data_IF_130464167914
#
_entry.id   IF_130464167914
#
_cell.length_a   1.000
_cell.length_b   1.000
_cell.length_c   1.000
_cell.angle_alpha   90.00
_cell.angle_beta   90.00
_cell.angle_gamma   90.00
#
_symmetry.space_group_name_H-M   'P 1'
#
loop_
_entity.id
_entity.type
_entity.pdbx_description
1 polymer ?
#
# COMPACT_ATOMS: atom_id res chain seq x y z
N UNK A 1 -44.75 69.98 -55.42
CA UNK A 1 -44.71 70.15 -53.99
C UNK A 1 -46.09 69.49 -53.37
N UNK A 2 -46.04 68.36 -52.70
CA UNK A 2 -45.34 67.98 -51.39
C UNK A 2 -44.60 66.35 -51.86
N UNK A 3 -43.60 65.92 -50.27
CA UNK A 3 -42.51 65.16 -50.42
C UNK A 3 -43.19 63.68 -49.92
N UNK A 4 -42.93 62.51 -50.53
CA UNK A 4 -43.05 61.17 -49.95
C UNK A 4 -41.65 61.59 -48.72
N UNK A 5 -42.14 60.96 -47.48
CA UNK A 5 -41.28 60.68 -46.04
C UNK A 5 -41.19 59.15 -46.03
N UNK A 6 -39.69 59.24 -46.44
CA UNK A 6 -39.48 57.95 -46.12
C UNK A 6 -39.02 57.69 -44.89
N UNK A 7 -39.19 56.62 -44.36
CA UNK A 7 -39.04 55.85 -42.86
C UNK A 7 -37.70 56.20 -42.46
N UNK A 8 -37.64 56.48 -41.12
CA UNK A 8 -36.44 56.08 -40.15
C UNK A 8 -37.14 55.93 -38.91
N UNK A 9 -38.53 54.62 -38.31
CA UNK A 9 -38.34 54.59 -36.68
C UNK A 9 -37.46 53.94 -36.71
N UNK A 10 -36.21 54.80 -36.27
CA UNK A 10 -35.09 53.78 -35.24
C UNK A 10 -35.55 53.77 -34.02
N UNK A 11 -35.54 52.02 -33.84
CA UNK A 11 -36.20 51.38 -32.42
C UNK A 11 -34.83 51.63 -31.10
N UNK A 12 -35.66 53.05 -30.29
CA UNK A 12 -35.22 53.23 -29.33
C UNK A 12 -35.12 52.29 -28.39
N UNK A 13 -33.59 51.60 -28.25
CA UNK A 13 -33.28 50.31 -27.54
C UNK A 13 -33.49 50.91 -25.70
N UNK A 14 -34.84 50.59 -25.41
CA UNK A 14 -34.66 51.31 -23.64
C UNK A 14 -33.43 50.44 -22.81
N UNK A 15 -32.93 51.11 -22.04
CA UNK A 15 -32.17 50.06 -20.97
C UNK A 15 -32.57 48.84 -20.72
N UNK A 16 -33.63 48.83 -20.25
CA UNK A 16 -34.16 47.64 -19.55
C UNK A 16 -34.06 46.28 -20.82
N UNK A 17 -34.17 47.18 -22.15
CA UNK A 17 -33.93 45.83 -23.23
C UNK A 17 -32.52 45.52 -23.51
N UNK A 18 -31.26 46.74 -23.31
CA UNK A 18 -30.06 45.86 -22.83
C UNK A 18 -29.99 44.69 -21.61
N UNK A 19 -30.56 45.20 -20.55
CA UNK A 19 -30.51 44.26 -18.95
C UNK A 19 -31.04 43.11 -19.27
N UNK A 20 -32.02 43.14 -19.94
CA UNK A 20 -32.97 41.37 -20.20
C UNK A 20 -32.35 40.62 -21.00
N UNK A 21 -31.11 41.37 -21.99
CA UNK A 21 -30.05 40.64 -23.62
C UNK A 21 -29.31 40.26 -22.31
N UNK A 22 -28.88 41.11 -22.12
CA UNK A 22 -27.06 40.95 -20.57
C UNK A 22 -27.26 39.61 -20.11
N UNK A 23 -28.86 39.81 -19.24
CA UNK A 23 -29.09 38.82 -18.18
C UNK A 23 -29.21 37.24 -19.14
N UNK A 24 -30.13 37.47 -20.22
CA UNK A 24 -30.25 36.15 -21.13
C UNK A 24 -28.78 35.44 -21.34
N UNK A 25 -28.02 36.41 -21.99
CA UNK A 25 -26.33 36.08 -22.08
C UNK A 25 -26.00 35.20 -20.87
N UNK A 26 -25.98 35.69 -19.90
CA UNK A 26 -25.76 35.55 -18.48
C UNK A 26 -26.07 33.93 -18.55
N UNK A 27 -27.14 34.01 -18.69
CA UNK A 27 -28.04 32.20 -17.96
C UNK A 27 -27.61 31.52 -19.51
N UNK A 28 -27.45 31.80 -21.05
CA UNK A 28 -27.05 30.90 -21.31
C UNK A 28 -25.53 30.82 -21.13
N UNK A 29 -24.49 31.38 -20.87
CA UNK A 29 -23.32 31.78 -20.56
C UNK A 29 -23.41 30.51 -19.19
N UNK A 30 -23.72 30.45 -18.37
CA UNK A 30 -23.78 29.40 -17.03
C UNK A 30 -24.07 28.92 -17.63
N UNK A 31 -25.58 28.28 -17.90
CA UNK A 31 -25.95 27.29 -19.08
C UNK A 31 -25.04 25.88 -19.68
N UNK A 32 -23.91 26.91 -20.70
CA UNK A 32 -23.05 26.48 -21.77
C UNK A 32 -21.63 25.82 -20.42
N UNK A 33 -21.17 26.89 -19.57
CA UNK A 33 -20.50 26.24 -18.22
C UNK A 33 -20.81 24.91 -17.51
N UNK A 34 -21.70 24.63 -17.01
CA UNK A 34 -22.50 23.87 -16.38
C UNK A 34 -22.55 22.51 -17.35
N UNK A 35 -22.68 22.50 -18.29
CA UNK A 35 -22.74 21.46 -19.64
C UNK A 35 -21.30 21.23 -19.73
N UNK A 36 -20.41 21.99 -20.25
CA UNK A 36 -18.95 21.96 -20.30
C UNK A 36 -18.34 21.56 -19.73
N UNK A 37 -18.51 21.89 -17.90
CA UNK A 37 -17.61 21.27 -16.64
C UNK A 37 -18.14 19.77 -16.80
N UNK A 38 -19.75 19.46 -16.32
CA UNK A 38 -20.51 18.21 -16.56
C UNK A 38 -20.18 17.21 -17.46
N UNK A 39 -19.79 17.58 -18.36
CA UNK A 39 -18.91 16.80 -19.80
C UNK A 39 -17.45 16.34 -19.79
N UNK A 40 -16.63 17.50 -18.70
CA UNK A 40 -15.12 17.34 -18.76
C UNK A 40 -15.50 16.30 -17.57
N UNK A 41 -16.81 16.35 -16.58
CA UNK A 41 -15.94 14.90 -15.57
C UNK A 41 -16.42 13.77 -15.73
N UNK A 42 -18.14 13.54 -16.87
CA UNK A 42 -18.21 12.29 -17.33
C UNK A 42 -17.00 11.79 -18.25
N UNK A 43 -16.28 12.69 -19.51
CA UNK A 43 -15.19 12.12 -20.17
C UNK A 43 -14.52 11.47 -19.48
N UNK A 44 -13.60 12.04 -18.05
CA UNK A 44 -13.09 11.58 -17.15
C UNK A 44 -13.06 9.88 -16.83
N UNK A 45 -14.48 10.03 -16.41
CA UNK A 45 -15.26 8.51 -16.29
C UNK A 45 -15.10 7.59 -16.55
N UNK A 46 -15.68 7.97 -17.96
CA UNK A 46 -15.23 7.01 -19.71
C UNK A 46 -14.26 6.69 -20.13
N UNK A 47 -13.18 7.66 -19.25
CA UNK A 47 -11.70 7.01 -19.71
C UNK A 47 -11.57 6.09 -18.59
N UNK A 48 -11.48 6.08 -17.43
CA UNK A 48 -11.23 5.64 -16.20
C UNK A 48 -12.27 3.84 -16.69
N UNK A 49 -12.92 4.01 -16.80
CA UNK A 49 -13.89 2.67 -17.52
C UNK A 49 -13.26 2.11 -18.72
N UNK A 50 -12.90 2.84 -19.62
CA UNK A 50 -11.93 2.41 -20.52
C UNK A 50 -10.69 1.55 -20.53
N UNK A 51 -10.04 1.97 -19.26
CA UNK A 51 -8.86 1.81 -19.10
C UNK A 51 -8.94 0.46 -18.06
N UNK A 52 -9.89 -0.28 -18.19
CA UNK A 52 -10.55 -1.30 -17.59
C UNK A 52 -10.40 -1.02 -15.86
N UNK A 53 -10.49 -0.02 -15.34
CA UNK A 53 -10.49 0.53 -13.77
C UNK A 53 -11.94 0.73 -13.48
N UNK A 54 -12.67 0.54 -12.15
CA UNK A 54 -13.86 1.11 -11.32
C UNK A 54 -13.69 2.58 -11.36
N UNK A 55 -15.02 2.98 -11.60
CA UNK A 55 -15.05 4.46 -11.43
C UNK A 55 -16.36 4.70 -10.54
N UNK A 56 -16.83 3.78 -9.59
CA UNK A 56 -17.73 3.91 -9.24
C UNK A 56 -17.47 2.94 -7.80
N UNK A 57 -18.24 3.00 -6.52
CA UNK A 57 -18.15 1.95 -5.78
C UNK A 57 -18.93 0.99 -6.03
N UNK A 58 -20.07 0.44 -6.65
CA UNK A 58 -20.76 -0.54 -7.20
C UNK A 58 -19.55 -1.06 -8.19
N UNK A 59 -19.47 -0.58 -9.05
CA UNK A 59 -18.07 -1.22 -9.75
C UNK A 59 -16.83 -1.91 -9.26
N UNK A 60 -16.49 -1.38 -8.03
CA UNK A 60 -15.60 -1.78 -7.18
C UNK A 60 -16.04 -3.08 -6.68
N UNK A 61 -17.28 -3.02 -6.21
CA UNK A 61 -17.72 -4.28 -5.42
C UNK A 61 -17.96 -5.36 -6.52
N UNK A 62 -18.23 -5.17 -7.64
CA UNK A 62 -18.41 -5.82 -9.00
C UNK A 62 -17.62 -6.30 -9.20
N UNK A 63 -16.45 -5.92 -9.38
CA UNK A 63 -14.84 -5.99 -9.34
C UNK A 63 -14.20 -7.12 -8.55
N UNK A 64 -14.28 -7.04 -7.78
CA UNK A 64 -13.59 -7.77 -6.17
C UNK A 64 -14.24 -8.78 -6.15
N UNK A 65 -13.86 -10.00 -7.25
CA UNK A 65 -14.86 -11.48 -7.30
C UNK A 65 -13.32 -12.14 -7.03
N UNK A 66 -13.51 -13.73 -6.60
CA UNK A 66 -13.22 -14.95 -6.95
C UNK A 66 -14.02 -16.07 -7.34
N UNK A 67 -13.06 -16.88 -8.06
CA UNK A 67 -14.23 -17.70 -10.06
C UNK A 67 -15.26 -18.23 -8.68
N UNK A 68 -16.56 -18.73 -9.48
CA UNK A 68 -17.75 -19.23 -9.04
C UNK A 68 -17.39 -20.63 -8.37
N UNK A 69 -17.97 -20.83 -7.38
CA UNK A 69 -17.86 -22.15 -6.52
C UNK A 69 -16.24 -22.85 -5.88
N UNK A 70 -15.37 -21.84 -5.88
CA UNK A 70 -13.53 -22.22 -5.25
C UNK A 70 -14.34 -22.05 -3.91
N UNK A 71 -13.11 -22.70 -3.35
CA UNK A 71 -13.29 -22.72 -1.69
C UNK A 71 -12.68 -20.69 -1.45
N UNK A 72 -12.94 -20.66 -0.58
CA UNK A 72 -12.77 -19.25 -0.10
C UNK A 72 -11.92 -19.07 1.13
N UNK A 73 -10.34 -18.66 1.36
CA UNK A 73 -9.28 -18.88 2.54
C UNK A 73 -9.67 -17.60 2.93
N UNK A 74 -10.69 -16.78 3.00
CA UNK A 74 -11.49 -15.99 4.03
C UNK A 74 -12.04 -16.21 5.03
N UNK A 75 -12.96 -16.98 4.74
CA UNK A 75 -13.29 -17.82 5.79
C UNK A 75 -13.05 -19.00 6.69
N UNK A 76 -12.06 -19.38 6.44
CA UNK A 76 -11.03 -20.02 7.54
C UNK A 76 -10.14 -18.52 8.28
N UNK A 77 -9.43 -17.87 7.49
CA UNK A 77 -8.90 -16.77 8.05
C UNK A 77 -9.92 -15.78 9.31
N UNK A 78 -10.93 -15.39 8.76
CA UNK A 78 -11.90 -14.98 9.73
C UNK A 78 -12.32 -15.56 10.77
N UNK A 79 -12.47 -16.75 10.40
CA UNK A 79 -13.07 -17.78 11.77
C UNK A 79 -11.58 -17.71 12.54
N UNK A 80 -10.12 -18.47 12.14
CA UNK A 80 -9.10 -18.50 12.65
C UNK A 80 -9.37 -16.88 13.92
N UNK A 81 -9.09 -15.89 13.05
CA UNK A 81 -8.50 -14.36 13.88
C UNK A 81 -9.51 -14.36 14.77
N UNK A 82 -11.02 -15.09 15.09
CA UNK A 82 -12.23 -14.90 15.68
C UNK A 82 -11.46 -15.38 17.07
N UNK A 83 -10.79 -16.92 17.00
CA UNK A 83 -10.24 -17.52 18.25
C UNK A 83 -9.28 -16.84 18.76
N UNK A 84 -8.15 -15.84 18.40
CA UNK A 84 -7.39 -15.14 18.27
C UNK A 84 -7.14 -14.77 19.95
N UNK A 85 -6.41 -15.44 21.02
CA UNK A 85 -5.97 -14.95 21.99
C UNK A 85 -4.93 -14.06 22.24
N UNK A 86 -5.00 -12.92 22.69
CA UNK A 86 -4.44 -12.05 22.83
C UNK A 86 -3.72 -11.87 24.11
N UNK A 87 -2.11 -11.81 23.95
CA UNK A 87 -2.07 -11.71 25.17
C UNK A 87 -2.30 -11.10 26.66
N UNK A 88 -2.00 -11.37 27.43
CA UNK A 88 -2.37 -10.66 29.02
C UNK A 88 -1.18 -9.18 28.83
N UNK A 89 -1.68 -8.11 29.29
CA UNK A 89 -0.89 -6.81 29.04
C UNK A 89 0.35 -6.76 29.88
N UNK A 90 0.83 -8.02 31.09
CA UNK A 90 2.09 -8.30 31.50
C UNK A 90 3.02 -9.51 30.59
N UNK A 91 2.14 -10.55 30.24
CA UNK A 91 2.67 -10.57 29.00
C UNK A 91 2.93 -9.69 27.86
N UNK A 92 2.64 -9.36 27.19
CA UNK A 92 2.69 -8.36 26.05
C UNK A 92 3.86 -7.53 26.08
N UNK A 93 4.05 -6.79 27.10
CA UNK A 93 5.07 -5.96 27.88
C UNK A 93 6.17 -6.82 27.72
N UNK A 94 6.27 -7.68 28.10
CA UNK A 94 7.50 -8.49 28.15
C UNK A 94 8.48 -9.45 27.00
N UNK A 95 7.30 -9.20 25.70
CA UNK A 95 7.72 -9.62 24.59
C UNK A 95 8.40 -8.96 23.36
N UNK A 96 8.88 -8.96 22.86
CA UNK A 96 9.59 -7.98 21.72
C UNK A 96 7.81 -8.28 20.67
N UNK A 97 7.85 -7.13 19.88
CA UNK A 97 6.80 -6.62 18.81
C UNK A 97 5.56 -6.42 19.71
N UNK A 98 4.77 -7.03 20.80
CA UNK A 98 3.99 -6.87 21.86
C UNK A 98 4.41 -5.75 22.67
N UNK A 99 5.26 -5.68 23.24
CA UNK A 99 5.80 -4.15 23.95
C UNK A 99 5.96 -3.58 23.02
N UNK A 100 6.00 -3.26 21.76
CA UNK A 100 6.95 -2.40 20.54
C UNK A 100 8.42 -2.36 20.57
N UNK A 101 8.69 -2.71 21.71
CA UNK A 101 10.14 -3.06 21.54
C UNK A 101 10.61 -3.91 20.02
N UNK A 102 11.75 -3.39 18.93
CA UNK A 102 12.17 -4.25 18.37
C UNK A 102 12.41 -5.38 18.51
N UNK A 103 12.69 -6.99 17.60
CA UNK A 103 13.67 -7.66 17.80
C UNK A 103 15.03 -7.68 17.77
N UNK A 104 15.75 -8.77 18.73
CA UNK A 104 16.61 -8.49 19.56
C UNK A 104 17.69 -8.63 18.49
N UNK A 105 19.32 -8.40 18.43
CA UNK A 105 19.64 -8.83 17.70
C UNK A 105 20.45 -10.39 17.02
N UNK A 106 20.32 -10.41 15.56
CA UNK A 106 20.32 -11.46 14.89
C UNK A 106 20.69 -13.04 15.66
N UNK A 107 22.02 -12.57 16.45
CA UNK A 107 22.74 -13.67 17.12
C UNK A 107 22.37 -13.78 19.06
N UNK A 108 21.54 -12.20 19.42
CA UNK A 108 21.26 -12.02 20.71
C UNK A 108 20.33 -13.59 21.00
N UNK A 109 20.34 -14.93 22.16
CA UNK A 109 19.56 -15.45 22.54
C UNK A 109 18.37 -14.66 23.29
N UNK A 110 17.14 -15.10 23.04
CA UNK A 110 15.93 -14.53 23.67
C UNK A 110 16.23 -14.82 25.45
N UNK A 111 15.99 -13.93 25.99
CA UNK A 111 16.02 -13.71 27.23
C UNK A 111 14.85 -14.90 27.83
N UNK A 112 14.72 -15.81 29.05
CA UNK A 112 14.08 -16.98 29.27
C UNK A 112 12.57 -16.25 29.57
N UNK A 113 12.09 -15.44 29.90
CA UNK A 113 10.68 -14.94 30.21
C UNK A 113 10.13 -14.83 28.94
N UNK A 114 10.60 -14.15 27.40
CA UNK A 114 10.65 -13.79 26.30
C UNK A 114 9.52 -15.15 25.67
N UNK A 115 10.91 -16.49 26.11
CA UNK A 115 11.02 -18.12 25.64
C UNK A 115 9.56 -18.38 25.89
N UNK A 116 9.64 -17.96 27.39
CA UNK A 116 8.21 -18.54 28.23
C UNK A 116 6.70 -18.09 27.57
N UNK A 117 7.09 -17.19 27.69
CA UNK A 117 5.61 -16.23 27.01
C UNK A 117 5.28 -16.76 26.00
N UNK A 118 6.08 -16.27 25.08
CA UNK A 118 5.89 -16.84 23.00
C UNK A 118 5.58 -18.11 23.40
N UNK A 119 6.41 -19.27 24.41
CA UNK A 119 5.65 -20.47 23.73
C UNK A 119 4.04 -20.65 24.59
N UNK A 120 3.93 -20.10 25.39
CA UNK A 120 2.65 -19.81 26.20
C UNK A 120 0.97 -18.97 25.14
N UNK A 121 1.69 -18.47 24.56
CA UNK A 121 0.89 -17.80 23.24
C UNK A 121 0.90 -18.45 22.44
N UNK A 122 2.05 -19.37 21.55
CA UNK A 122 1.83 -20.33 20.80
C UNK A 122 1.01 -21.20 21.32
N UNK A 123 0.98 -22.04 22.88
CA UNK A 123 -0.07 -22.51 23.14
C UNK A 123 -1.49 -22.81 23.17
N UNK A 124 -1.78 -20.86 23.61
CA UNK A 124 -2.69 -20.84 23.70
C UNK A 124 -3.49 -20.63 22.00
N UNK A 125 -2.83 -20.55 21.38
CA UNK A 125 -3.49 -20.43 19.85
C UNK A 125 -3.51 -21.07 19.02
N UNK A 126 -2.90 -22.43 19.35
CA UNK A 126 -3.16 -23.28 18.08
C UNK A 126 -4.42 -23.65 17.25
N UNK A 127 -5.42 -23.35 17.66
CA UNK A 127 -6.60 -23.75 16.79
C UNK A 127 -6.80 -22.31 16.34
N UNK A 128 -6.21 -21.28 16.08
CA UNK A 128 -5.74 -20.17 15.19
C UNK A 128 -5.02 -20.56 14.13
N UNK A 129 -4.01 -20.82 14.55
CA UNK A 129 -2.88 -21.20 13.54
C UNK A 129 -2.90 -22.46 12.90
N UNK A 130 -3.98 -23.30 13.29
CA UNK A 130 -4.56 -24.80 12.20
C UNK A 130 -5.21 -24.03 11.51
N UNK A 131 -6.19 -23.26 11.68
CA UNK A 131 -7.12 -22.88 11.02
C UNK A 131 -6.48 -21.97 9.95
N UNK A 132 -5.66 -21.04 10.15
CA UNK A 132 -4.79 -20.46 9.34
C UNK A 132 -3.88 -21.40 8.04
N UNK A 133 -3.29 -22.11 9.05
CA UNK A 133 -2.51 -23.27 7.87
C UNK A 133 -3.62 -23.89 6.74
N UNK A 134 -4.59 -24.48 7.29
CA UNK A 134 -5.70 -24.76 6.63
C UNK A 134 -6.15 -23.49 5.46
N UNK A 135 -6.62 -22.80 5.92
CA UNK A 135 -7.04 -21.11 5.09
C UNK A 135 -5.44 -20.86 4.17
N UNK A 136 -4.75 -20.91 4.53
CA UNK A 136 -3.88 -20.51 3.87
C UNK A 136 -2.94 -21.38 2.51
N UNK A 137 -3.26 -22.69 2.45
CA UNK A 137 -3.57 -23.28 1.29
C UNK A 137 -4.42 -23.28 0.01
N UNK A 138 -5.23 -22.89 0.56
CA UNK A 138 -6.37 -22.11 -0.41
C UNK A 138 -5.96 -21.05 -1.19
N UNK A 139 -5.92 -21.01 -2.36
CA UNK A 139 -5.32 -20.04 -3.55
C UNK A 139 -6.01 -18.35 -3.43
N UNK A 140 -7.81 -18.74 -3.21
CA UNK A 140 -8.74 -17.82 -3.70
C UNK A 140 -8.71 -17.10 -2.19
N UNK A 141 -8.79 -15.64 -2.24
CA UNK A 141 -9.25 -15.39 -1.13
C UNK A 141 -10.25 -13.89 -1.24
N UNK A 142 -11.35 -13.53 -0.69
CA UNK A 142 -12.09 -12.75 -1.13
C UNK A 142 -12.83 -12.49 0.39
N UNK A 143 -12.37 -11.11 1.04
CA UNK A 143 -12.60 -10.82 2.58
C UNK A 143 -14.49 -10.40 2.18
N UNK A 144 -15.47 -10.88 2.89
CA UNK A 144 -16.43 -10.11 3.08
C UNK A 144 -16.87 -8.68 2.92
N UNK A 145 -16.26 -7.70 2.50
CA UNK A 145 -16.11 -5.99 2.40
C UNK A 145 -16.99 -6.08 1.92
N UNK A 146 -18.15 -4.76 1.72
CA UNK A 146 -19.14 -4.45 0.78
C UNK A 146 -18.56 -3.22 0.61
N UNK A 147 -18.43 -3.20 -0.77
CA UNK A 147 -17.93 -1.57 -1.05
C UNK A 147 -18.77 -0.48 -1.57
N UNK A 148 -19.88 -1.60 -1.71
CA UNK A 148 -20.74 -0.18 -2.11
C UNK A 148 -21.35 0.62 -0.91
N UNK A 149 -20.88 0.91 -0.18
CA UNK A 149 -20.95 1.64 1.08
C UNK A 149 -20.07 2.64 1.63
N UNK A 150 -19.01 2.62 0.61
CA UNK A 150 -17.83 3.46 0.29
C UNK A 150 -16.96 3.63 1.62
N UNK A 151 -16.57 4.75 2.20
CA UNK A 151 -16.09 4.86 3.24
C UNK A 151 -16.63 4.28 4.48
N UNK A 152 -17.95 4.11 4.65
CA UNK A 152 -18.49 3.10 5.70
C UNK A 152 -18.25 1.62 5.61
N UNK A 153 -18.08 1.21 4.79
CA UNK A 153 -17.29 -0.08 4.10
C UNK A 153 -16.75 -0.77 5.48
N UNK A 154 -17.12 -1.99 6.34
CA UNK A 154 -16.30 -2.70 7.17
C UNK A 154 -15.46 -3.41 6.42
N UNK A 155 -14.30 -3.25 7.14
CA UNK A 155 -12.84 -4.34 6.59
C UNK A 155 -12.69 -5.22 7.86
N UNK A 156 -12.20 -6.07 7.16
CA UNK A 156 -11.71 -7.17 8.15
C UNK A 156 -10.79 -6.31 9.63
N UNK A 157 -10.80 -7.44 10.86
CA UNK A 157 -9.85 -6.94 11.45
C UNK A 157 -8.32 -6.93 11.21
N UNK A 158 -7.90 -5.92 10.47
CA UNK A 158 -6.38 -5.68 10.31
C UNK A 158 -5.55 -5.84 11.51
N UNK A 159 -5.88 -5.16 12.86
CA UNK A 159 -5.42 -5.23 14.05
C UNK A 159 -5.15 -7.00 14.25
N UNK A 160 -6.23 -7.75 14.09
CA UNK A 160 -5.96 -9.13 14.42
C UNK A 160 -4.80 -9.83 13.78
N UNK A 161 -4.63 -9.46 12.25
CA UNK A 161 -4.50 -9.67 10.94
C UNK A 161 -2.39 -9.23 11.71
N UNK A 162 -2.27 -8.08 12.00
CA UNK A 162 -0.86 -7.71 12.71
C UNK A 162 -0.94 -8.26 13.97
N UNK A 163 -1.75 -8.92 14.71
CA UNK A 163 -1.67 -9.22 16.03
C UNK A 163 -0.71 -11.05 16.01
N UNK A 164 -1.17 -11.34 14.95
CA UNK A 164 -1.18 -12.81 14.37
C UNK A 164 0.32 -12.68 13.65
N UNK A 165 0.44 -11.62 12.65
CA UNK A 165 1.89 -11.62 12.04
C UNK A 165 2.84 -11.81 12.90
N UNK A 166 2.71 -11.01 14.03
CA UNK A 166 3.45 -10.84 15.16
C UNK A 166 3.83 -11.99 15.70
N UNK A 167 2.48 -13.02 16.33
CA UNK A 167 2.82 -14.52 16.79
C UNK A 167 3.34 -15.10 16.27
N UNK A 168 3.25 -15.06 14.85
CA UNK A 168 3.95 -15.87 14.25
C UNK A 168 5.32 -15.70 13.68
N UNK A 169 6.16 -14.52 13.87
CA UNK A 169 7.33 -14.23 13.81
C UNK A 169 8.20 -14.33 15.00
N UNK A 170 7.38 -14.16 16.07
CA UNK A 170 8.27 -14.44 17.36
C UNK A 170 8.05 -15.98 17.28
N UNK A 171 7.06 -16.87 16.76
CA UNK A 171 7.62 -18.48 17.27
C UNK A 171 8.76 -18.96 16.00
N UNK A 172 8.44 -18.17 15.10
CA UNK A 172 9.13 -18.51 14.34
C UNK A 172 11.25 -18.07 14.68
N UNK A 173 11.14 -17.13 15.26
CA UNK A 173 12.41 -16.43 16.42
C UNK A 173 12.45 -17.74 16.79
N UNK A 174 11.41 -18.23 17.82
CA UNK A 174 11.62 -18.96 19.17
C UNK A 174 11.77 -20.69 18.59
N UNK A 175 11.53 -21.29 17.48
CA UNK A 175 11.51 -22.42 17.04
C UNK A 175 13.24 -22.26 16.20
N UNK A 176 13.49 -21.61 15.43
CA UNK A 176 15.14 -21.55 15.18
C UNK A 176 16.06 -21.36 16.26
N UNK A 177 15.76 -20.40 17.44
CA UNK A 177 16.73 -20.66 18.64
C UNK A 177 16.48 -22.17 19.10
N UNK A 178 15.69 -23.04 18.87
CA UNK A 178 15.13 -23.97 19.43
C UNK A 178 15.89 -25.43 18.37
N UNK A 179 16.51 -24.24 17.12
CA UNK A 179 17.28 -25.68 16.17
C UNK A 179 16.17 -26.47 15.59
N UNK A 180 14.71 -25.88 15.73
CA UNK A 180 13.93 -26.50 15.01
C UNK A 180 13.27 -25.82 13.18
N UNK A 181 14.20 -25.71 12.39
CA UNK A 181 13.87 -25.13 11.32
C UNK A 181 12.63 -25.59 10.59
N UNK A 182 12.16 -26.60 10.23
CA UNK A 182 10.70 -26.82 9.79
C UNK A 182 9.80 -25.87 10.19
N UNK A 183 9.35 -25.62 11.90
CA UNK A 183 8.54 -24.91 12.17
C UNK A 183 8.96 -23.65 12.01
N UNK A 184 10.11 -23.35 12.33
CA UNK A 184 10.24 -21.94 12.12
C UNK A 184 9.81 -21.62 10.14
N UNK A 185 10.50 -22.00 9.65
CA UNK A 185 10.05 -22.06 7.98
C UNK A 185 8.80 -21.97 7.79
N UNK A 186 7.71 -22.89 8.63
CA UNK A 186 6.36 -23.13 8.37
C UNK A 186 5.29 -21.60 8.89
N UNK A 187 6.03 -21.35 9.67
CA UNK A 187 5.74 -20.16 10.72
C UNK A 187 5.87 -18.57 9.69
N UNK A 188 7.21 -18.61 9.19
CA UNK A 188 7.00 -17.54 8.20
C UNK A 188 6.65 -17.74 6.73
N UNK A 189 6.16 -18.83 6.06
CA UNK A 189 5.32 -19.18 5.00
C UNK A 189 3.68 -19.11 5.16
N UNK A 190 3.66 -18.79 6.63
CA UNK A 190 1.85 -19.04 7.17
C UNK A 190 2.07 -16.91 7.12
N UNK A 191 2.87 -16.48 7.66
CA UNK A 191 3.02 -15.35 7.95
C UNK A 191 3.37 -14.49 6.19
N UNK A 192 4.01 -15.14 5.41
CA UNK A 192 3.79 -14.60 4.12
C UNK A 192 2.24 -14.37 3.39
N UNK A 193 1.94 -15.78 3.51
CA UNK A 193 0.65 -16.28 3.23
C UNK A 193 -0.68 -15.63 3.84
N UNK A 194 -0.04 -14.65 4.94
CA UNK A 194 -1.16 -13.77 5.72
C UNK A 194 -1.45 -12.76 5.11
N UNK A 195 0.08 -12.18 5.09
CA UNK A 195 0.04 -10.80 4.43
C UNK A 195 -0.28 -11.06 2.54
N UNK A 196 -0.14 -11.75 1.72
CA UNK A 196 -0.79 -11.76 0.77
C UNK A 196 -1.99 -11.88 0.45
N UNK A 197 -2.68 -12.23 1.64
CA UNK A 197 -4.13 -12.24 1.47
C UNK A 197 -4.99 -11.05 1.43
N UNK A 198 -4.32 -10.22 1.84
CA UNK A 198 -4.38 -8.68 2.00
C UNK A 198 -3.87 -7.66 0.37
N UNK A 199 -3.15 -8.52 -0.32
CA UNK A 199 -2.75 -7.72 -1.41
C UNK A 199 -3.75 -7.39 -2.39
N UNK A 200 -4.53 -8.49 -2.55
CA UNK A 200 -6.29 -8.37 -3.70
C UNK A 200 -6.80 -7.68 -2.88
N UNK A 201 -7.53 -7.11 -1.58
CA UNK A 201 -8.36 -6.51 -0.75
C UNK A 201 -7.90 -4.89 -1.61
N UNK A 202 -8.72 -3.96 -2.04
CA UNK A 202 -8.63 -3.12 -2.68
C UNK A 202 -8.59 -1.74 -1.97
N UNK A 203 -7.79 -1.37 -1.18
CA UNK A 203 -7.64 -0.61 -0.33
C UNK A 203 -6.42 -0.05 0.55
N UNK A 204 -6.23 1.59 0.39
CA UNK A 204 -4.96 1.44 0.63
C UNK A 204 -4.65 1.23 2.18
N UNK A 205 -5.72 1.03 3.20
CA UNK A 205 -4.93 0.96 4.19
C UNK A 205 -4.47 -0.70 4.83
N UNK A 206 -5.45 -1.70 3.75
CA UNK A 206 -5.06 -3.07 3.64
C UNK A 206 -3.62 -3.35 2.87
N UNK A 207 -3.38 -2.24 2.23
CA UNK A 207 -1.96 -2.26 1.17
C UNK A 207 -0.82 -2.02 2.82
N UNK A 208 -1.26 -0.89 3.21
CA UNK A 208 -0.35 -0.45 4.60
C UNK A 208 -0.02 -1.33 5.11
N UNK A 209 -1.15 -2.00 5.75
CA UNK A 209 -0.75 -3.43 6.79
C UNK A 209 -0.42 -4.50 6.28
N UNK A 210 -0.47 -4.80 4.62
CA UNK A 210 -0.03 -6.11 3.98
C UNK A 210 1.51 -5.75 3.87
N UNK A 211 2.21 -4.24 3.80
CA UNK A 211 3.31 -3.77 3.25
C UNK A 211 3.95 -4.20 5.04
N UNK A 212 3.54 -3.68 5.94
CA UNK A 212 4.16 -3.77 7.23
C UNK A 212 4.46 -4.85 7.78
N UNK A 213 3.23 -6.30 7.33
CA UNK A 213 3.47 -7.18 7.99
C UNK A 213 4.48 -8.34 7.16
N UNK A 214 4.50 -8.08 5.61
CA UNK A 214 5.98 -8.50 4.60
C UNK A 214 6.99 -8.13 5.54
N UNK A 215 7.06 -6.80 5.92
CA UNK A 215 8.61 -6.10 6.36
C UNK A 215 8.73 -6.82 7.66
N UNK A 216 7.85 -6.81 8.44
CA UNK A 216 8.07 -7.87 9.78
C UNK A 216 8.36 -9.56 9.46
N UNK A 217 7.79 -9.84 8.76
CA UNK A 217 8.29 -11.27 8.42
C UNK A 217 9.88 -11.35 7.69
N UNK A 218 10.12 -10.15 6.36
CA UNK A 218 11.10 -10.10 6.20
C UNK A 218 12.22 -10.15 7.72
N UNK A 219 12.01 -8.95 8.44
CA UNK A 219 13.02 -8.97 9.58
C UNK A 219 12.89 -10.64 10.56
N UNK A 220 11.82 -11.11 10.48
CA UNK A 220 11.74 -12.30 10.97
C UNK A 220 12.51 -13.60 10.46
N UNK A 221 12.73 -13.63 8.85
CA UNK A 221 12.97 -14.10 8.20
C UNK A 221 14.91 -14.09 8.65
N UNK A 222 15.04 -12.26 8.32
CA UNK A 222 16.43 -12.54 9.01
C UNK A 222 17.37 -13.16 10.52
N UNK A 223 15.95 -12.82 11.28
CA UNK A 223 16.38 -13.66 12.60
C UNK A 223 16.67 -15.48 12.47
N UNK A 224 15.56 -15.69 11.91
CA UNK A 224 15.68 -17.35 11.62
C UNK A 224 17.09 -17.62 10.85
N UNK A 225 17.27 -17.33 9.94
CA UNK A 225 18.50 -17.35 8.81
C UNK A 225 19.90 -17.19 9.94
N UNK A 226 19.90 -16.58 10.97
CA UNK A 226 21.01 -16.22 11.73
C UNK A 226 21.17 -17.24 12.89
N UNK A 227 19.95 -17.72 13.35
CA UNK A 227 19.77 -18.81 14.52
C UNK A 227 19.46 -20.16 14.30
N UNK A 228 19.35 -20.25 13.01
CA UNK A 228 19.73 -22.62 12.52
C UNK A 228 19.66 -22.59 11.20
N UNK A 229 19.91 -23.61 10.70
CA UNK A 229 20.63 -23.90 9.11
C UNK A 229 19.09 -24.44 8.45
N UNK A 230 18.70 -23.19 7.57
CA UNK A 230 18.02 -23.60 7.03
C UNK A 230 18.36 -24.83 5.67
N UNK A 231 17.75 -25.84 5.35
CA UNK A 231 17.73 -26.69 3.64
C UNK A 231 17.32 -25.22 2.82
N UNK A 232 17.83 -26.05 1.18
CA UNK A 232 17.78 -25.60 0.14
C UNK A 232 16.07 -26.08 0.07
N UNK A 233 15.63 -26.54 0.27
CA UNK A 233 14.16 -26.71 0.48
C UNK A 233 13.41 -25.81 0.96
N UNK A 234 14.05 -26.08 1.93
CA UNK A 234 13.31 -24.39 2.76
C UNK A 234 13.38 -22.94 2.05
N UNK A 235 14.36 -22.91 1.54
CA UNK A 235 15.15 -21.13 1.36
C UNK A 235 14.05 -21.66 0.02
N UNK A 236 14.04 -22.42 -1.32
CA UNK A 236 12.92 -22.82 -2.10
C UNK A 236 11.40 -22.25 -1.98
N UNK A 237 10.85 -22.50 -0.91
CA UNK A 237 9.51 -21.78 -0.29
C UNK A 237 9.51 -20.67 -0.10
N UNK A 238 10.74 -20.44 0.75
CA UNK A 238 10.52 -18.83 0.78
C UNK A 238 10.90 -18.00 -0.23
N UNK A 239 11.56 -18.51 -1.15
CA UNK A 239 11.95 -17.71 -2.24
C UNK A 239 10.68 -17.51 -2.82
N UNK A 240 9.58 -18.75 -3.20
CA UNK A 240 8.48 -18.71 -3.73
C UNK A 240 7.54 -17.64 -3.34
N UNK A 241 7.26 -17.81 -1.68
CA UNK A 241 6.58 -16.86 -0.74
C UNK A 241 7.39 -15.49 -0.78
N UNK A 242 7.79 -15.16 -1.08
CA UNK A 242 7.99 -13.98 -1.20
C UNK A 242 7.90 -13.49 -2.76
N UNK A 243 8.19 -14.52 -3.97
CA UNK A 243 7.86 -13.83 -4.97
C UNK A 243 6.02 -13.59 -5.52
N UNK A 244 5.97 -14.60 -4.74
CA UNK A 244 3.88 -14.62 -4.68
C UNK A 244 3.59 -12.99 -3.86
N UNK A 245 4.50 -12.93 -2.67
CA UNK A 245 4.08 -11.36 -2.05
C UNK A 245 4.00 -9.91 -2.84
N UNK A 246 5.08 -10.31 -4.10
CA UNK A 246 5.18 -8.87 -5.05
C UNK A 246 3.99 -8.78 -5.85
N UNK A 247 3.39 -8.11 -5.87
CA UNK A 247 2.10 -7.77 -6.40
C UNK A 247 2.30 -6.68 -7.02
N UNK A 248 2.68 -6.44 -8.05
CA UNK A 248 3.16 -4.93 -9.23
C UNK A 248 1.93 -3.99 -9.24
N UNK A 249 0.96 -4.47 -9.17
CA UNK A 249 -0.74 -3.65 -9.36
C UNK A 249 -1.00 -3.15 -8.07
N UNK A 250 -0.47 -3.84 -6.59
CA UNK A 250 -1.53 -3.69 -5.33
C UNK A 250 -1.20 -2.50 -4.94
N UNK A 251 -0.34 -1.36 -5.62
CA UNK A 251 -0.77 -0.12 -5.19
C UNK A 251 -1.71 0.97 -5.88
N UNK A 252 -1.50 0.09 -7.38
CA UNK A 252 -2.51 0.90 -8.61
C UNK A 252 -3.84 0.35 -8.43
N UNK A 253 -4.40 -1.11 -7.88
CA UNK A 253 -5.61 -1.23 -7.45
C UNK A 253 -6.33 -0.40 -6.48
N UNK A 254 -5.52 -0.08 -5.06
CA UNK A 254 -5.59 0.32 -4.17
C UNK A 254 -6.00 1.85 -4.44
N UNK A 255 -4.84 2.55 -5.08
CA UNK A 255 -5.59 3.89 -5.31
C UNK A 255 -6.95 3.93 -6.68
N UNK A 256 -6.80 3.35 -7.41
CA UNK A 256 -8.45 2.99 -8.52
C UNK A 256 -9.65 3.13 -7.14
N UNK A 257 -9.30 1.91 -6.28
CA UNK A 257 -10.68 1.97 -5.63
C UNK A 257 -10.51 3.37 -4.71
N UNK A 258 -9.77 4.09 -3.66
CA UNK A 258 -9.48 5.22 -3.13
C UNK A 258 -10.22 6.81 -4.18
N UNK A 259 -10.03 6.56 -5.56
CA UNK A 259 -10.39 7.19 -6.39
C UNK A 259 -12.09 6.98 -6.57
N UNK A 260 -12.89 5.97 -6.51
CA UNK A 260 -14.25 5.11 -6.15
C UNK A 260 -14.74 5.60 -4.63
N UNK A 261 -14.23 5.77 -3.73
CA UNK A 261 -14.28 6.44 -2.22
C UNK A 261 -14.71 7.67 -2.45
N UNK A 262 -13.46 8.24 -3.31
CA UNK A 262 -13.46 9.92 -2.86
C UNK A 262 -14.64 10.68 -4.03
N UNK A 263 -14.83 9.85 -4.88
CA UNK A 263 -16.15 10.40 -5.59
C UNK A 263 -17.37 9.92 -4.95
N UNK A 264 -17.63 8.94 -4.36
CA UNK A 264 -18.92 8.49 -3.44
C UNK A 264 -18.75 9.88 -2.19
N UNK A 265 -17.39 10.23 -1.64
CA UNK A 265 -17.86 10.84 -1.08
C UNK A 265 -18.12 12.31 -0.68
N UNK A 266 -17.70 12.46 -2.29
CA UNK A 266 -18.46 13.85 -3.37
C UNK A 266 -20.05 13.68 -3.56
N UNK A 267 -20.67 13.15 -3.00
CA UNK A 267 -21.87 13.23 -3.65
C UNK A 267 -22.35 13.51 -2.09
N UNK A 268 -22.02 13.56 -1.15
CA UNK A 268 -22.19 13.80 0.08
C UNK A 268 -22.23 15.30 0.69
N UNK A 269 -22.71 16.12 0.20
CA UNK A 269 -22.36 17.84 0.65
C UNK A 269 -22.22 18.36 2.00
N UNK A 270 -21.76 16.91 3.23
CA UNK A 270 -21.39 17.65 4.78
C UNK A 270 -19.54 17.18 4.21
N UNK A 271 -19.28 16.72 3.11
CA UNK A 271 -17.69 16.38 3.29
C UNK A 271 -17.33 17.66 2.45
N UNK A 272 -18.06 18.53 2.03
CA UNK A 272 -16.97 19.80 1.59
C UNK A 272 -16.23 20.50 2.48
N UNK A 273 -14.76 20.51 2.00
CA UNK A 273 -14.05 21.76 2.67
C UNK A 273 -13.73 21.07 3.88
N UNK A 274 -12.42 22.32 4.58
CA UNK A 274 -12.49 21.57 5.97
C UNK A 274 -12.78 21.83 7.07
N UNK A 275 -13.68 21.50 8.18
CA UNK A 275 -14.08 21.53 8.72
C UNK A 275 -16.22 21.95 8.75
N UNK A 276 -16.44 20.82 7.63
CA UNK A 276 -17.94 20.81 6.98
C UNK A 276 -18.77 22.08 6.96
N UNK A 277 -18.74 22.68 5.55
CA UNK A 277 -19.70 23.04 5.01
C UNK A 277 -20.94 23.02 5.23
N UNK A 278 -22.20 24.31 5.92
CA UNK A 278 -23.14 23.96 6.08
C UNK A 278 -23.79 23.56 4.66
N UNK A 279 -25.00 22.47 4.50
CA UNK A 279 -25.16 21.77 3.64
C UNK A 279 -26.21 22.79 2.79
N UNK A 280 -26.58 23.57 3.18
CA UNK A 280 -27.21 24.76 2.32
C UNK A 280 -26.35 25.21 1.11
N UNK A 281 -24.50 26.16 1.63
CA UNK A 281 -23.80 26.40 1.23
C UNK A 281 -23.43 25.29 0.03
N UNK A 282 -23.23 24.29 0.75
CA UNK A 282 -22.55 23.06 -0.55
C UNK A 282 -24.02 22.73 -1.18
N UNK A 283 -24.75 22.93 -1.06
CA UNK A 283 -25.66 22.78 -2.40
C UNK A 283 -25.91 24.06 -3.39
N UNK A 284 -25.60 25.22 -3.20
CA UNK A 284 -25.29 26.35 -3.82
C UNK A 284 -24.17 25.86 -4.46
N UNK A 285 -22.81 25.48 -3.79
CA UNK A 285 -21.34 25.52 -4.51
C UNK A 285 -21.99 24.34 -5.49
N UNK A 286 -22.21 23.10 -5.49
CA UNK A 286 -22.88 22.20 -6.31
C UNK A 286 -23.49 22.37 -7.47
N UNK A 287 -24.43 23.63 -6.97
CA UNK A 287 -25.35 23.71 -8.55
C UNK A 287 -24.38 25.07 -8.94
N UNK A 288 -23.71 26.04 -8.12
CA UNK A 288 -22.63 26.91 -9.04
C UNK A 288 -21.45 25.82 -10.10
N UNK A 289 -21.61 24.51 -9.93
CA UNK A 289 -20.49 23.93 -10.73
C UNK A 289 -18.59 23.92 -10.15
N UNK A 290 -19.25 24.39 -8.63
CA UNK A 290 -17.56 24.18 -7.92
C UNK A 290 -17.25 22.84 -7.59
N UNK A 291 -18.27 22.17 -7.47
CA UNK A 291 -17.81 20.50 -7.37
C UNK A 291 -17.43 20.17 -8.41
N UNK A 292 -18.21 20.18 -9.47
CA UNK A 292 -17.80 19.28 -10.87
C UNK A 292 -16.23 20.06 -10.57
N UNK A 293 -15.74 20.97 -10.49
CA UNK A 293 -14.65 21.89 -11.14
C UNK A 293 -13.29 20.86 -10.03
N UNK A 294 -13.96 20.77 -8.69
CA UNK A 294 -13.11 20.34 -7.89
C UNK A 294 -12.78 18.75 -8.14
N UNK A 295 -13.53 18.29 -9.03
CA UNK A 295 -14.25 17.00 -9.11
C UNK A 295 -12.96 16.40 -10.38
N UNK A 296 -12.99 17.43 -11.29
CA UNK A 296 -12.08 17.39 -12.49
C UNK A 296 -11.04 17.13 -11.88
N UNK A 297 -10.72 18.53 -10.91
CA UNK A 297 -9.59 18.16 -10.28
C UNK A 297 -8.41 16.74 -9.59
N UNK A 298 -9.57 16.39 -8.66
CA UNK A 298 -9.36 14.90 -7.91
C UNK A 298 -9.21 13.74 -8.84
N UNK A 299 -9.93 14.10 -9.75
CA UNK A 299 -9.91 12.91 -11.32
C UNK A 299 -8.26 12.61 -11.64
N UNK A 300 -7.98 14.43 -11.63
CA UNK A 300 -6.62 14.44 -12.58
C UNK A 300 -5.38 13.79 -11.72
N UNK A 301 -5.85 14.22 -10.35
CA UNK A 301 -4.91 13.63 -9.76
C UNK A 301 -4.73 12.63 -9.10
N UNK A 302 -5.71 11.76 -9.22
CA UNK A 302 -5.91 10.38 -8.77
C UNK A 302 -5.38 9.63 -10.40
N UNK A 303 -5.63 10.00 -11.44
CA UNK A 303 -5.19 9.63 -12.40
C UNK A 303 -3.81 9.68 -12.51
N UNK A 304 -3.08 10.57 -12.44
CA UNK A 304 -1.60 11.01 -12.00
C UNK A 304 -0.71 9.85 -11.33
N UNK A 305 -1.58 10.01 -10.50
CA UNK A 305 -0.90 9.20 -9.50
C UNK A 305 -1.03 7.95 -9.71
N UNK A 306 -2.09 7.17 -10.36
CA UNK A 306 -2.15 5.82 -11.05
C UNK A 306 -1.30 5.87 -12.05
N UNK A 307 -1.09 6.42 -13.06
CA UNK A 307 0.30 6.40 -13.99
C UNK A 307 1.65 6.37 -13.49
N UNK A 308 2.07 7.19 -12.29
CA UNK A 308 2.82 7.46 -11.16
C UNK A 308 3.26 5.91 -11.19
N UNK A 309 2.49 5.24 -10.42
CA UNK A 309 2.12 3.55 -9.83
C UNK A 309 2.69 2.74 -10.70
N UNK A 310 2.50 3.08 -11.97
CA UNK A 310 2.95 1.97 -12.70
C UNK A 310 4.05 2.01 -13.79
N UNK A 311 4.73 3.37 -13.16
CA UNK A 311 6.59 3.39 -13.44
C UNK A 311 7.46 2.74 -13.15
N UNK A 312 8.43 2.85 -13.85
CA UNK A 312 9.34 1.92 -12.86
C UNK A 312 9.87 2.50 -10.96
N UNK A 313 10.14 1.09 -10.42
CA UNK A 313 10.31 2.10 -9.69
C UNK A 313 10.53 3.34 -9.20
N UNK A 314 12.02 3.28 -9.75
CA UNK A 314 12.81 4.24 -9.21
C UNK A 314 13.07 5.55 -9.79
N UNK A 315 11.38 6.17 -10.28
CA UNK A 315 11.50 6.73 -10.87
C UNK A 315 9.88 7.43 -10.37
N UNK A 316 9.51 6.83 -9.69
CA UNK A 316 7.93 7.20 -9.08
C UNK A 316 8.12 8.14 -7.94
N UNK A 317 9.23 8.63 -7.29
CA UNK A 317 9.07 9.42 -5.81
C UNK A 317 9.22 10.77 -6.17
N UNK A 318 10.38 10.94 -7.29
CA UNK A 318 10.50 12.21 -8.15
C UNK A 318 9.61 12.84 -8.84
N UNK A 319 8.52 11.60 -9.57
CA UNK A 319 7.43 12.11 -10.58
C UNK A 319 5.98 12.49 -9.58
N UNK A 320 6.26 11.68 -8.05
CA UNK A 320 4.87 12.04 -6.99
C UNK A 320 4.82 13.07 -6.85
N UNK A 321 6.10 13.29 -6.04
CA UNK A 321 6.41 14.77 -5.27
C UNK A 321 6.22 15.97 -6.60
N UNK A 322 6.97 16.12 -7.84
CA UNK A 322 6.52 16.87 -8.41
C UNK A 322 4.85 16.94 -8.83
N UNK A 323 3.99 16.01 -9.35
CA UNK A 323 2.67 16.27 -9.47
C UNK A 323 2.36 17.05 -8.21
N UNK A 324 2.33 16.53 -6.62
CA UNK A 324 2.06 17.24 -5.87
C UNK A 324 2.25 18.57 -5.43
N UNK A 325 2.87 19.00 -5.60
CA UNK A 325 3.95 19.87 -5.65
C UNK A 325 3.30 21.31 -6.82
N UNK A 326 2.97 20.83 -7.90
CA UNK A 326 2.18 21.56 -9.08
C UNK A 326 0.97 21.66 -7.88
N UNK A 327 -0.01 20.90 -7.99
CA UNK A 327 -1.25 20.59 -7.37
C UNK A 327 -1.05 21.38 -6.31
N UNK A 328 -0.14 21.65 -4.90
CA UNK A 328 -0.54 22.41 -4.00
C UNK A 328 -0.30 24.28 -4.09
N UNK A 329 0.71 24.06 -5.31
CA UNK A 329 1.15 25.58 -5.57
C UNK A 329 0.29 26.40 -6.53
N UNK A 330 -0.46 25.40 -7.54
CA UNK A 330 -1.61 26.17 -8.71
C UNK A 330 -2.37 27.37 -8.25
N UNK A 331 -2.95 27.79 -6.67
CA UNK A 331 -3.37 28.86 -6.59
C UNK A 331 -5.09 28.54 -6.42
N UNK A 332 -5.46 27.55 -7.38
CA UNK A 332 -6.72 27.04 -7.34
C UNK A 332 -7.13 26.08 -6.43
N UNK A 333 -7.78 26.59 -5.31
CA UNK A 333 -8.21 25.90 -4.27
C UNK A 333 -9.42 25.10 -4.49
N UNK A 334 -9.14 23.82 -3.89
CA UNK A 334 -10.78 22.70 -4.19
C UNK A 334 -11.00 22.15 -2.99
N UNK A 335 -12.38 22.20 -2.67
CA UNK A 335 -13.03 22.13 -1.79
C UNK A 335 -12.86 20.56 -1.50
N UNK A 336 -12.44 20.03 -2.18
CA UNK A 336 -12.78 17.95 -1.94
C UNK A 336 -11.04 17.87 -2.34
N UNK A 337 -10.08 18.68 -2.32
CA UNK A 337 -8.76 18.42 -1.98
C UNK A 337 -8.37 17.21 -0.67
N UNK A 338 -8.87 17.69 0.34
CA UNK A 338 -8.73 16.72 1.61
C UNK A 338 -9.56 15.21 1.45
N UNK A 339 -10.25 14.82 0.47
CA UNK A 339 -10.56 13.41 -0.51
C UNK A 339 -9.14 13.21 -0.87
N UNK A 340 -8.49 13.61 -1.34
CA UNK A 340 -7.10 12.89 -2.12
C UNK A 340 -6.06 12.60 -0.96
N UNK A 341 -6.17 11.23 -1.00
CA UNK A 341 -4.60 10.62 -0.24
C UNK A 341 -3.35 11.66 -0.26
N UNK A 342 -2.69 11.14 0.43
CA UNK A 342 -1.14 11.44 0.75
C UNK A 342 -0.49 10.39 -0.33
N UNK A 343 -0.88 10.39 -1.66
CA UNK A 343 -0.30 9.90 -3.22
C UNK A 343 1.03 9.86 -3.02
N UNK A 344 2.46 10.66 -2.49
CA UNK A 344 3.80 10.59 -2.60
C UNK A 344 4.17 9.74 -1.27
N UNK A 345 3.57 9.46 -0.30
CA UNK A 345 3.91 8.99 0.67
C UNK A 345 3.45 7.73 0.69
N UNK A 346 2.33 6.89 0.60
CA UNK A 346 1.73 5.51 0.05
C UNK A 346 3.09 5.34 -1.09
N UNK A 347 2.86 5.64 -2.19
CA UNK A 347 4.07 5.62 -3.17
C UNK A 347 5.53 4.99 -2.29
N UNK A 348 5.76 5.77 -1.93
CA UNK A 348 7.16 5.84 -1.19
C UNK A 348 7.00 5.10 0.07
N UNK A 349 5.58 4.20 0.74
CA UNK A 349 5.72 3.02 1.54
C UNK A 349 6.05 1.63 0.19
N UNK A 350 5.49 1.95 -0.97
CA UNK A 350 5.00 0.95 -1.92
C UNK A 350 6.87 0.92 -2.43
N UNK A 351 7.65 1.67 -2.70
CA UNK A 351 8.51 0.96 -3.44
C UNK A 351 9.25 0.67 -1.90
N UNK A 352 9.63 1.08 -0.53
CA UNK A 352 10.22 0.57 0.29
C UNK A 352 9.72 -0.74 0.49
N UNK A 353 8.69 -1.37 0.19
CA UNK A 353 8.13 -2.28 0.50
C UNK A 353 8.87 -3.46 -0.55
N UNK A 354 9.15 -2.93 -2.19
CA UNK A 354 9.27 -3.51 -3.13
C UNK A 354 10.86 -4.05 -2.48
N UNK A 355 11.64 -2.83 -2.18
CA UNK A 355 13.28 -3.13 -1.86
C UNK A 355 13.28 -3.86 -0.86
N UNK A 356 12.68 -4.30 0.51
CA UNK A 356 12.87 -5.38 1.30
C UNK A 356 12.31 -6.44 0.88
N UNK A 357 11.63 -6.33 0.12
CA UNK A 357 11.27 -7.95 -0.47
C UNK A 357 12.30 -8.87 -1.56
N UNK A 358 12.91 -7.25 -2.08
CA UNK A 358 13.69 -7.69 -3.26
C UNK A 358 15.07 -8.20 -2.45
N UNK A 359 15.78 -7.29 -1.44
CA UNK A 359 16.80 -7.48 -0.57
C UNK A 359 16.41 -9.05 0.07
N UNK A 360 15.72 -9.14 0.63
CA UNK A 360 15.06 -10.76 1.31
C UNK A 360 15.42 -11.74 0.07
N UNK A 361 14.59 -11.80 -0.69
CA UNK A 361 14.98 -12.58 -1.46
C UNK A 361 16.67 -12.73 -1.97
N UNK A 362 17.07 -11.87 -2.75
CA UNK A 362 18.72 -11.78 -2.84
C UNK A 362 19.36 -12.60 -2.17
N UNK A 363 19.22 -12.31 -0.50
CA UNK A 363 19.67 -13.05 0.56
C UNK A 363 19.18 -14.34 0.65
N UNK A 364 17.56 -15.23 0.25
CA UNK A 364 18.22 -16.52 0.26
C UNK A 364 18.90 -16.79 -0.96
N UNK A 365 18.67 -16.41 -1.76
CA UNK A 365 19.54 -17.01 -3.31
C UNK A 365 20.81 -16.93 -2.88
N UNK A 366 21.54 -15.73 -1.87
CA UNK A 366 22.78 -16.27 -1.56
C UNK A 366 23.20 -17.34 -0.51
N UNK A 367 22.41 -17.73 0.11
CA UNK A 367 22.32 -18.96 1.16
C UNK A 367 22.27 -20.04 0.25
N UNK A 368 21.16 -20.08 -0.80
CA UNK A 368 20.82 -21.51 -1.72
C UNK A 368 22.42 -21.73 -2.38
N UNK A 369 23.25 -20.27 -2.98
CA UNK A 369 24.22 -20.80 -3.33
C UNK A 369 25.39 -21.41 -2.74
N UNK A 370 25.49 -20.83 -0.70
CA UNK A 370 26.16 -21.09 -0.48
C UNK A 370 25.98 -22.64 -0.03
N UNK A 371 24.69 -23.25 0.24
CA UNK A 371 24.94 -24.31 0.46
C UNK A 371 25.44 -25.54 -0.41
N UNK A 372 25.14 -24.91 -1.89
CA UNK A 372 25.35 -25.96 -3.10
C UNK A 372 27.01 -25.64 -3.32
N UNK A 373 27.78 -24.63 -3.12
CA UNK A 373 28.78 -24.30 -3.14
C UNK A 373 29.75 -23.99 -2.50
N UNK A 374 29.37 -24.43 -0.95
CA UNK A 374 29.95 -24.42 0.25
C UNK A 374 30.73 -22.75 0.49
N UNK A 375 30.18 -21.49 -0.59
CA UNK A 375 30.99 -20.25 -0.72
C UNK A 375 29.75 -19.35 -1.08
N UNK A 376 30.54 -18.64 -0.36
CA UNK A 376 29.80 -17.14 -0.55
C UNK A 376 29.82 -16.88 -1.98
N UNK A 377 28.85 -16.00 -2.85
CA UNK A 377 28.97 -15.61 -4.17
C UNK A 377 30.25 -14.36 -4.49
N UNK A 378 30.63 -13.82 -5.31
CA UNK A 378 31.52 -12.70 -5.56
C UNK A 378 30.78 -11.64 -5.21
N UNK A 379 29.44 -11.65 -6.55
CA UNK A 379 29.09 -10.62 -6.88
C UNK A 379 27.58 -11.16 -6.73
N UNK A 380 26.13 -10.47 -7.15
CA UNK A 380 24.69 -10.56 -7.23
C UNK A 380 24.94 -11.51 -8.25
N UNK A 381 25.58 -10.81 -9.06
CA UNK A 381 25.72 -12.01 -11.35
C UNK A 381 26.07 -13.02 -10.94
N UNK A 382 26.57 -13.68 -9.91
CA UNK A 382 26.65 -15.12 -10.04
C UNK A 382 25.68 -15.72 -9.19
N UNK A 383 24.41 -15.09 -8.73
CA UNK A 383 23.04 -15.88 -8.65
C UNK A 383 22.24 -15.75 -9.73
N UNK A 384 22.43 -15.38 -10.83
CA UNK A 384 21.94 -15.31 -11.82
C UNK A 384 22.63 -16.42 -13.21
N UNK A 385 21.93 -17.50 -13.72
CA UNK A 385 20.41 -17.35 -13.65
C UNK A 385 19.51 -18.64 -12.72
N UNK A 386 20.88 -19.39 -12.09
CA UNK A 386 20.73 -20.51 -11.45
C UNK A 386 19.45 -20.25 -9.92
N UNK A 387 19.46 -19.15 -9.32
CA UNK A 387 19.24 -19.25 -8.48
C UNK A 387 18.35 -17.49 -8.31
N UNK A 388 18.04 -16.73 -9.24
CA UNK A 388 17.34 -16.06 -9.51
C UNK A 388 17.24 -15.58 -11.11
N UNK A 389 15.91 -15.41 -11.63
CA UNK A 389 16.05 -15.50 -12.98
C UNK A 389 16.67 -14.05 -13.50
N UNK A 390 16.82 -12.65 -13.11
CA UNK A 390 17.47 -11.70 -13.26
C UNK A 390 18.16 -11.37 -12.47
N UNK A 391 19.07 -10.22 -12.50
CA UNK A 391 19.94 -9.35 -11.43
C UNK A 391 18.53 -8.79 -10.61
N UNK A 392 18.97 -8.54 -9.29
CA UNK A 392 17.95 -8.18 -8.87
C UNK A 392 18.17 -6.27 -8.80
N UNK A 393 16.95 -5.73 -9.03
CA UNK A 393 17.15 -4.15 -9.18
C UNK A 393 16.79 -3.01 -8.20
N UNK A 394 17.11 -2.38 -7.73
CA UNK A 394 17.05 -1.64 -6.05
C UNK A 394 16.02 -0.93 -6.93
N UNK A 395 15.02 -0.90 -6.38
CA UNK A 395 13.47 0.13 -6.38
C UNK A 395 13.77 1.84 -6.22
N UNK A 396 15.18 2.08 -5.92
CA UNK A 396 15.10 3.40 -5.49
C UNK A 396 16.05 4.17 -6.49
N UNK A 397 17.18 3.39 -7.31
CA UNK A 397 18.20 4.10 -8.43
C UNK A 397 17.78 2.85 -9.56
N UNK A 398 17.17 1.99 -10.08
CA UNK A 398 17.65 1.36 -11.07
C UNK A 398 18.43 0.21 -11.23
N UNK A 399 19.67 0.50 -10.55
CA UNK A 399 20.78 -0.43 -10.61
C UNK A 399 20.82 -1.68 -9.95
N UNK A 400 21.82 -2.54 -10.29
CA UNK A 400 21.72 -3.52 -9.13
C UNK A 400 21.52 -3.57 -7.75
N UNK A 401 20.94 -4.55 -6.68
CA UNK A 401 20.83 -4.75 -5.35
C UNK A 401 22.76 -4.24 -4.86
N UNK A 402 22.81 -4.19 -3.71
CA UNK A 402 24.30 -4.20 -3.18
C UNK A 402 24.22 -5.28 -2.38
N UNK A 403 25.75 -5.54 -2.55
CA UNK A 403 26.32 -7.40 -1.80
C UNK A 403 27.39 -6.63 -1.28
N UNK A 404 27.69 -7.31 -0.12
CA UNK A 404 29.03 -7.18 -0.02
C UNK A 404 29.06 -8.35 1.54
N UNK A 405 30.53 -8.92 1.04
CA UNK A 405 30.78 -9.60 2.19
C UNK A 405 31.59 -8.61 3.25
N UNK A 406 30.88 -9.51 4.53
CA UNK A 406 31.62 -9.03 5.61
C UNK A 406 32.49 -10.31 6.15
N UNK A 407 32.74 -9.78 7.77
CA UNK A 407 33.40 -10.87 8.84
C UNK A 407 32.63 -11.20 9.22
N UNK A 408 32.67 -12.43 9.20
CA UNK A 408 31.75 -13.40 9.06
C UNK A 408 30.24 -13.33 8.81
N UNK A 409 30.28 -13.06 7.41
CA UNK A 409 29.25 -13.00 6.94
C UNK A 409 28.49 -12.37 5.64
N UNK A 410 27.52 -11.95 5.40
CA UNK A 410 27.57 -10.66 4.31
C UNK A 410 26.61 -10.00 4.75
N UNK A 411 26.09 -8.43 4.11
CA UNK A 411 24.86 -7.78 3.85
C UNK A 411 24.75 -7.49 2.17
N UNK A 412 23.04 -8.06 1.77
CA UNK A 412 22.81 -7.62 0.68
C UNK A 412 21.65 -6.17 1.08
N UNK A 413 21.37 -4.85 0.71
CA UNK A 413 21.18 -3.89 1.05
C UNK A 413 20.54 -2.91 -0.93
N UNK A 414 19.23 -2.27 -0.80
CA UNK A 414 19.21 -1.23 -1.46
C UNK A 414 19.85 0.71 -0.14
N UNK A 415 19.86 1.14 -1.38
CA UNK A 415 20.30 2.74 -0.99
C UNK A 415 19.23 3.16 -0.41
N UNK A 416 17.54 2.85 -0.05
CA UNK A 416 16.47 3.45 0.35
C UNK A 416 16.19 4.59 -0.03
N UNK A 417 15.52 5.25 1.10
CA UNK A 417 14.22 6.38 0.59
C UNK A 417 15.06 7.39 0.58
N UNK A 418 16.12 7.64 0.88
CA UNK A 418 16.86 9.13 0.68
C UNK A 418 17.85 9.27 -0.25
N UNK A 419 17.79 8.08 -1.13
CA UNK A 419 18.72 7.81 -2.21
C UNK A 419 20.22 8.34 -2.01
N UNK A 420 20.84 7.73 -0.96
CA UNK A 420 22.21 7.75 -0.30
C UNK A 420 22.83 6.53 -0.01
N UNK A 421 23.58 6.12 -1.06
CA UNK A 421 24.46 4.54 -0.19
C UNK A 421 25.14 4.59 0.83
N UNK A 422 24.92 4.56 2.05
CA UNK A 422 25.75 4.38 3.20
C UNK A 422 26.19 3.03 3.64
N UNK A 423 26.52 2.54 2.44
CA UNK A 423 28.07 1.01 2.83
C UNK A 423 26.87 -0.10 3.64
N UNK A 424 26.05 -0.21 3.12
CA UNK A 424 24.98 -1.33 4.28
C UNK A 424 24.66 -0.79 5.26
N UNK A 425 24.63 0.07 6.11
CA UNK A 425 24.21 1.07 7.41
C UNK A 425 22.55 0.81 7.48
N UNK A 426 22.86 -0.14 8.86
CA UNK A 426 20.96 -0.41 9.37
C UNK A 426 20.89 0.86 9.92
N UNK A 427 18.63 0.75 9.77
CA UNK A 427 18.51 1.95 10.42
C UNK A 427 18.37 1.57 11.82
N UNK A 428 18.99 2.65 12.54
CA UNK A 428 19.27 2.78 13.97
C UNK A 428 17.76 2.84 14.37
N UNK A 429 17.21 2.82 15.95
CA UNK A 429 16.28 3.31 16.28
C UNK A 429 16.10 4.58 17.12
N UNK A 430 15.31 5.12 16.75
CA UNK A 430 15.50 6.30 16.85
C UNK A 430 15.39 7.05 18.34
N UNK A 431 16.33 7.79 18.69
CA UNK A 431 16.49 8.17 20.35
C UNK A 431 15.12 9.08 20.66
N UNK A 432 14.72 8.85 21.60
CA UNK A 432 13.91 9.44 22.13
C UNK A 432 14.20 11.23 21.97
N UNK A 433 12.88 11.52 21.34
CA UNK A 433 13.15 13.22 21.06
C UNK A 433 13.39 13.34 19.21
N UNK A 434 14.18 12.69 19.06
CA UNK A 434 14.73 12.84 17.52
C UNK A 434 13.45 13.10 16.18
N UNK A 435 13.81 13.79 16.08
CA UNK A 435 12.74 14.52 14.77
C UNK A 435 12.91 13.47 13.35
N UNK A 436 14.56 12.84 13.18
CA UNK A 436 14.93 12.35 12.09
C UNK A 436 15.21 11.01 11.68
N UNK A 437 15.01 10.08 11.29
CA UNK A 437 16.10 9.11 11.13
C UNK A 437 17.74 8.92 10.80
N UNK A 438 18.47 8.62 11.61
CA UNK A 438 19.80 9.04 10.98
C UNK A 438 19.67 8.08 9.38
N UNK A 439 20.78 8.45 8.54
CA UNK A 439 21.16 8.00 7.30
C UNK A 439 21.13 6.39 7.23
N UNK A 440 20.17 5.71 6.38
CA UNK A 440 20.21 4.41 6.64
C UNK A 440 20.13 3.52 5.07
N UNK A 441 20.41 2.74 4.64
CA UNK A 441 19.99 1.61 3.97
C UNK A 441 19.07 0.47 4.82
N UNK A 442 18.66 0.14 3.56
CA UNK A 442 17.49 -0.84 3.57
C UNK A 442 18.38 -2.25 3.43
N UNK A 443 18.68 -3.23 4.53
CA UNK A 443 19.46 -4.27 4.66
C UNK A 443 19.14 -5.58 5.30
N UNK A 444 19.38 -6.67 4.30
CA UNK A 444 19.27 -7.80 5.17
C UNK A 444 21.07 -8.47 5.04
N UNK A 445 21.41 -8.57 6.75
CA UNK A 445 22.61 -9.07 7.27
C UNK A 445 22.45 -10.52 7.44
N UNK A 446 23.23 -11.06 7.04
CA UNK A 446 23.66 -12.61 7.76
C UNK A 446 24.83 -12.58 8.41
N UNK A 447 25.38 -13.12 9.90
CA UNK A 447 25.97 -12.74 10.30
C UNK A 447 26.60 -14.45 11.08
N UNK A 448 27.42 -15.10 11.01
CA UNK A 448 28.21 -16.03 11.11
C UNK A 448 29.37 -16.54 11.58
#
# INVERSE_FOLDING_TARGET
MTEQGERNSRHRIRSWHVAVFVLGALVIAFAVFRIVVRTKVNRRLDAVRAAGYPATCEELDASYTIPAFAENAADYITTALSHLISPSTEDANGVPLFSNAPLPRRRQALDNPTKHVTASMLAGNQKTLELLRQGLAIPDCRYPVDFTQGNDAELIDLAAIRRTTRLLVMGAVLHAEQDDPNTATRMLLSSYGLARTLVKLPTIISQVVAQADLELTAEGLEQVVNRTTLTDAHLVQIDAALYEGDDPDSMVRALAAERCFGLHMADEPSNYGPGNLSVAVAGILRELGVVDLSLIRHLDRMAEAIEIAQMEPWKRKQAIETAEARYNTSGISSILDWLTPPCARLIGVNVQGMARMQVARTAVAVERYRLATAQLPQDTTDLVPGYLETTPIDPFDGRPLRYKKRDGGYVVYSIGPDGTDDGGTERQPKRQGGKEDLPYDITFIVER
#
